data_IF_904296891579
#
_entry.id   IF_904296891579
#
_cell.length_a   1.000
_cell.length_b   1.000
_cell.length_c   1.000
_cell.angle_alpha   90.00
_cell.angle_beta   90.00
_cell.angle_gamma   90.00
#
_symmetry.space_group_name_H-M   'P 1'
#
loop_
_entity.id
_entity.type
_entity.pdbx_description
1 polymer ?
#
# COMPACT_ATOMS: atom_id res chain seq x y z
N UNK A 1 12.91 -5.30 24.99
CA UNK A 1 12.56 -3.94 24.07
C UNK A 1 12.95 -3.77 23.02
N UNK A 2 14.15 -3.47 22.34
CA UNK A 2 14.55 -3.19 21.59
C UNK A 2 14.30 -4.05 20.28
N UNK A 3 14.16 -5.29 20.08
CA UNK A 3 13.61 -6.63 19.16
C UNK A 3 12.66 -6.49 18.93
N UNK A 4 11.29 -5.36 19.36
CA UNK A 4 10.13 -5.35 18.66
C UNK A 4 10.08 -3.85 17.79
N UNK A 5 10.39 -3.55 18.43
CA UNK A 5 10.79 -1.79 17.24
C UNK A 5 11.61 -2.40 15.93
N UNK A 6 12.44 -3.05 16.09
CA UNK A 6 13.22 -3.31 15.16
C UNK A 6 12.75 -4.30 14.30
N UNK A 7 11.65 -4.82 14.40
CA UNK A 7 10.80 -6.03 13.69
C UNK A 7 9.63 -4.99 13.17
N UNK A 8 9.15 -4.07 13.66
CA UNK A 8 7.92 -3.23 13.32
C UNK A 8 8.26 -2.28 11.90
N UNK A 9 9.71 -1.89 12.38
CA UNK A 9 10.56 -1.33 11.17
C UNK A 9 10.63 -1.86 9.64
N UNK A 10 11.13 -3.11 10.33
CA UNK A 10 11.40 -4.15 9.25
C UNK A 10 9.97 -4.68 8.31
N UNK A 11 9.15 -5.03 8.52
CA UNK A 11 7.63 -4.87 8.49
C UNK A 11 6.95 -3.53 7.37
N UNK A 12 7.22 -2.59 7.99
CA UNK A 12 7.09 -1.09 7.43
C UNK A 12 7.74 -1.33 5.79
N UNK A 13 8.95 -1.43 5.98
CA UNK A 13 10.16 -1.44 4.46
C UNK A 13 9.43 -2.69 3.94
N UNK A 14 9.23 -3.69 4.53
CA UNK A 14 9.00 -4.89 3.04
C UNK A 14 7.47 -4.80 2.95
N UNK A 15 6.81 -3.63 3.70
CA UNK A 15 4.47 -3.44 2.72
C UNK A 15 5.45 -2.23 2.20
N UNK A 16 6.19 -1.66 2.01
CA UNK A 16 6.48 -0.50 1.06
C UNK A 16 7.19 -1.10 -0.54
N UNK A 17 7.70 -2.08 -0.37
CA UNK A 17 8.59 -2.53 -0.88
C UNK A 17 7.63 -3.62 -1.68
N UNK A 18 6.28 -4.03 -1.40
CA UNK A 18 5.20 -5.03 -2.00
C UNK A 18 4.91 -3.84 -3.01
N UNK A 19 3.70 -2.85 -1.78
CA UNK A 19 3.28 -2.13 -2.83
C UNK A 19 3.82 -0.70 -3.67
N UNK A 20 5.25 -0.95 -3.81
CA UNK A 20 5.66 -0.43 -5.25
C UNK A 20 6.35 -0.80 -6.42
N UNK A 21 6.26 -2.59 -6.35
CA UNK A 21 5.89 -3.15 -7.09
C UNK A 21 4.82 -3.31 -7.65
N UNK A 22 3.63 -3.25 -6.87
CA UNK A 22 2.35 -3.57 -7.59
C UNK A 22 1.61 -2.06 -8.42
N UNK A 23 2.11 -0.74 -7.70
CA UNK A 23 2.18 0.29 -7.97
C UNK A 23 2.60 0.33 -9.24
N UNK A 24 3.65 0.20 -9.75
CA UNK A 24 4.85 -0.16 -11.11
C UNK A 24 3.43 -0.57 -12.02
N UNK A 25 2.83 -1.77 -11.67
CA UNK A 25 1.75 -2.03 -12.63
C UNK A 25 0.61 -1.84 -12.64
N UNK A 26 0.29 -0.50 -12.04
CA UNK A 26 -0.82 0.23 -12.65
C UNK A 26 -0.73 0.87 -13.88
N UNK A 27 -1.99 0.56 -14.94
CA UNK A 27 -2.14 1.52 -16.01
C UNK A 27 -2.02 2.89 -15.45
N UNK A 28 -1.57 3.50 -16.55
CA UNK A 28 -2.40 5.36 -16.24
C UNK A 28 -3.64 5.24 -16.23
N UNK A 29 -4.50 6.00 -15.94
CA UNK A 29 -5.57 6.87 -16.39
C UNK A 29 -6.83 6.35 -15.51
N UNK A 30 -6.71 4.75 -14.83
CA UNK A 30 -7.88 3.97 -14.62
C UNK A 30 -7.33 2.92 -13.75
N UNK A 31 -7.92 2.64 -12.71
CA UNK A 31 -8.06 1.59 -11.38
C UNK A 31 -7.13 1.86 -10.56
N UNK A 32 -6.72 3.23 -9.80
CA UNK A 32 -6.55 3.22 -8.48
C UNK A 32 -7.87 3.99 -7.64
N UNK A 33 -8.47 3.28 -7.24
CA UNK A 33 -9.35 3.51 -5.60
C UNK A 33 -9.06 3.32 -4.78
N UNK A 34 -8.38 4.73 -3.85
CA UNK A 34 -8.07 5.11 -2.79
C UNK A 34 -9.93 5.05 -2.73
N UNK A 35 -10.79 4.09 -2.20
CA UNK A 35 -11.65 4.46 -2.01
C UNK A 35 -12.07 5.58 -0.48
N UNK A 36 -12.93 6.41 -0.57
CA UNK A 36 -13.20 7.33 0.53
C UNK A 36 -14.19 6.75 1.25
N UNK A 37 -14.05 5.77 2.28
CA UNK A 37 -14.53 5.30 3.30
C UNK A 37 -13.73 5.35 4.39
N UNK A 38 -13.67 6.30 5.09
CA UNK A 38 -12.59 7.00 6.16
C UNK A 38 -10.90 6.11 5.94
N UNK A 39 -10.39 6.29 4.64
CA UNK A 39 -8.86 6.01 4.07
C UNK A 39 -8.10 4.73 4.47
N UNK A 40 -8.71 4.28 5.11
CA UNK A 40 -8.20 2.75 5.55
C UNK A 40 -8.09 1.30 4.30
N UNK A 41 -8.51 1.93 2.86
CA UNK A 41 -8.40 1.03 2.28
C UNK A 41 -7.95 1.54 0.67
N UNK A 42 -6.65 0.36 0.22
CA UNK A 42 -5.97 1.24 -0.73
C UNK A 42 -6.26 -0.30 -2.02
N UNK A 43 -6.75 -0.13 -3.18
CA UNK A 43 -7.15 -0.73 -3.96
C UNK A 43 -6.66 -0.59 -5.21
N UNK A 44 -5.86 -1.62 -6.38
CA UNK A 44 -5.09 -1.26 -7.65
C UNK A 44 -5.77 -2.78 -8.37
N UNK A 45 -5.99 -2.44 -9.76
CA UNK A 45 -5.95 -3.09 -10.32
C UNK A 45 -4.76 -3.06 -11.78
N UNK A 46 -4.17 -4.67 -11.30
CA UNK A 46 -3.03 -4.32 -12.16
C UNK A 46 -2.77 -4.87 -13.73
N UNK A 47 -2.17 -4.99 -15.00
CA UNK A 47 -1.96 -5.02 -16.12
C UNK A 47 -2.50 -6.19 -16.16
N UNK A 48 -2.27 -7.20 -15.18
CA UNK A 48 -3.13 -8.54 -16.16
C UNK A 48 -4.56 -9.04 -15.42
N UNK A 49 -5.45 -8.01 -14.65
CA UNK A 49 -6.27 -7.91 -14.56
C UNK A 49 -6.76 -8.29 -13.37
N UNK A 50 -5.81 -8.63 -12.03
CA UNK A 50 -6.19 -8.76 -10.73
C UNK A 50 -6.09 -7.62 -9.88
N UNK A 51 -6.72 -7.30 -9.00
CA UNK A 51 -6.97 -6.45 -8.36
C UNK A 51 -6.52 -7.05 -6.75
N UNK A 52 -5.72 -5.68 -6.95
CA UNK A 52 -4.68 -5.84 -5.55
C UNK A 52 -5.23 -5.50 -4.00
N UNK A 53 -5.84 -5.31 -2.87
CA UNK A 53 -6.76 -4.68 -2.24
C UNK A 53 -6.23 -4.51 -0.79
N UNK A 54 -5.21 -3.53 -0.14
CA UNK A 54 -5.02 -3.02 1.27
C UNK A 54 -6.07 -3.11 1.89
N UNK A 55 -6.25 -3.30 3.28
CA UNK A 55 -7.35 -2.83 4.13
C UNK A 55 -7.09 -3.25 5.36
N UNK A 56 -7.00 -2.15 6.02
CA UNK A 56 -7.19 -1.94 7.86
C UNK A 56 -8.11 -2.76 8.24
N UNK A 57 -7.92 -4.04 9.25
CA UNK A 57 -9.05 -4.78 9.50
C UNK A 57 -8.65 -4.69 11.32
N UNK A 58 -9.07 -4.27 12.13
CA UNK A 58 -8.78 -4.05 13.23
C UNK A 58 -7.32 -3.80 13.61
N UNK A 59 -6.16 -4.15 13.91
CA UNK A 59 -4.89 -3.66 14.17
C UNK A 59 -3.71 -4.83 13.15
N UNK A 60 -4.65 -4.64 12.17
CA UNK A 60 -3.79 -5.62 10.97
C UNK A 60 -4.07 -4.59 9.75
N UNK A 61 -3.27 -4.55 8.68
CA UNK A 61 -3.26 -4.37 7.51
C UNK A 61 -3.17 -5.35 6.71
N UNK A 62 -4.01 -5.92 5.95
CA UNK A 62 -4.26 -7.34 5.22
C UNK A 62 -3.99 -6.67 4.17
N UNK A 63 -3.51 -7.92 3.65
CA UNK A 63 -3.49 -8.19 1.74
C UNK A 63 -4.31 -8.98 1.11
N UNK A 64 -5.30 -8.75 -0.19
CA UNK A 64 -5.84 -9.72 -0.93
C UNK A 64 -5.90 -9.46 -2.36
N UNK A 65 -6.02 -10.53 -2.95
CA UNK A 65 -5.67 -10.34 -4.26
C UNK A 65 -7.07 -10.96 -4.86
N UNK A 66 -8.08 -10.62 -5.93
CA UNK A 66 -9.28 -10.40 -6.62
C UNK A 66 -9.62 -10.49 -5.19
N UNK A 67 -10.15 -10.00 -4.04
CA UNK A 67 -10.89 -9.91 -2.56
C UNK A 67 -10.58 -11.13 -1.65
N UNK A 68 -9.33 -12.31 -2.55
CA UNK A 68 -9.58 -14.06 -2.15
C UNK A 68 -8.03 -13.60 -0.85
N UNK A 69 -8.04 -14.32 -0.13
CA UNK A 69 -7.06 -14.57 0.80
C UNK A 69 -6.96 -13.44 1.65
N UNK A 70 -6.15 -13.73 2.82
CA UNK A 70 -5.96 -12.75 3.98
C UNK A 70 -4.58 -12.76 4.30
N UNK A 71 -3.89 -11.87 3.66
CA UNK A 71 -2.79 -12.35 4.47
C UNK A 71 -2.02 -11.18 4.98
N UNK A 72 -1.82 -11.04 6.24
CA UNK A 72 -1.49 -9.85 7.15
C UNK A 72 0.20 -9.75 6.75
N UNK A 73 0.03 -8.24 6.65
CA UNK A 73 1.49 -7.84 5.79
C UNK A 73 1.59 -6.87 6.99
N UNK A 74 1.02 -6.10 8.07
CA UNK A 74 1.81 -5.41 9.28
C UNK A 74 0.83 -5.77 10.36
N UNK A 75 1.13 -5.28 11.32
CA UNK A 75 0.40 -5.72 12.92
C UNK A 75 0.82 -4.25 13.58
N UNK A 76 -0.56 -4.25 14.59
CA UNK A 76 -0.04 -3.11 15.34
C UNK A 76 -0.58 -1.86 14.74
N UNK A 77 -1.18 -1.58 13.49
CA UNK A 77 -1.40 -0.69 12.84
C UNK A 77 -3.17 0.17 13.30
N UNK A 78 -2.28 1.34 14.09
CA UNK A 78 -3.51 2.05 14.21
C UNK A 78 -4.53 2.72 13.45
N UNK A 79 -4.05 3.56 12.97
CA UNK A 79 -4.10 4.31 11.15
C UNK A 79 -3.49 4.37 10.13
N UNK A 80 -3.90 3.77 8.63
CA UNK A 80 -3.21 3.94 7.52
C UNK A 80 -3.80 5.17 6.87
N UNK A 81 -3.48 5.86 6.06
CA UNK A 81 -4.15 6.40 4.69
C UNK A 81 -2.80 6.78 3.29
N UNK A 82 -3.67 7.16 2.74
CA UNK A 82 -3.38 7.20 1.39
C UNK A 82 -3.54 8.70 0.59
N UNK A 83 -2.74 9.10 0.07
CA UNK A 83 -3.26 10.26 -0.71
C UNK A 83 -2.09 9.56 -2.85
N UNK A 84 -2.89 9.39 -3.35
CA UNK A 84 -2.61 9.22 -4.89
C UNK A 84 -2.28 10.56 -5.34
N UNK A 85 -1.28 10.73 -6.20
CA UNK A 85 -1.34 11.70 -7.29
C UNK A 85 -0.44 10.84 -9.13
N UNK A 86 -0.75 11.53 -9.68
CA UNK A 86 -0.61 11.04 -11.20
C UNK A 86 0.31 10.00 -11.23
N UNK A 87 1.87 9.99 -10.09
CA UNK A 87 2.62 9.62 -10.60
C UNK A 87 3.78 9.01 -9.11
N UNK A 88 2.59 9.59 -7.93
CA UNK A 88 3.18 9.07 -6.67
C UNK A 88 1.64 8.72 -5.87
N UNK A 89 2.56 7.70 -5.21
CA UNK A 89 1.20 7.57 -3.94
C UNK A 89 1.85 7.06 -2.54
N UNK A 90 1.61 8.47 -1.78
CA UNK A 90 2.08 8.91 -0.03
C UNK A 90 0.98 7.59 0.43
N UNK A 91 1.90 7.27 2.01
CA UNK A 91 1.29 6.05 2.52
C UNK A 91 1.62 6.75 3.73
N UNK A 92 0.75 6.89 4.94
CA UNK A 92 1.00 7.23 6.20
C UNK A 92 0.13 6.66 7.54
N UNK A 93 1.00 5.92 7.63
CA UNK A 93 0.63 4.71 8.89
C UNK A 93 1.29 5.59 10.54
N UNK A 94 0.19 5.52 11.23
CA UNK A 94 0.34 5.16 12.73
C UNK A 94 0.00 4.11 13.18
N UNK A 95 1.25 3.53 14.34
CA UNK A 95 1.02 2.33 14.48
C UNK A 95 0.22 2.61 16.01
N UNK A 96 0.18 1.16 16.94
CA UNK A 96 -0.68 1.28 17.86
C UNK A 96 -0.27 1.88 19.18
N UNK A 97 1.25 2.63 18.95
CA UNK A 97 2.02 3.54 20.50
C UNK A 97 1.77 4.29 19.92
N UNK A 98 1.57 5.11 18.36
CA UNK A 98 1.59 6.43 17.85
C UNK A 98 2.53 6.33 17.41
N UNK A 99 3.41 6.64 16.52
CA UNK A 99 4.69 6.19 15.67
C UNK A 99 4.34 6.30 14.35
N UNK A 100 4.18 7.39 14.19
CA UNK A 100 3.97 7.84 12.72
C UNK A 100 5.20 7.11 11.60
N UNK A 101 5.07 6.66 10.90
CA UNK A 101 5.57 5.94 9.52
C UNK A 101 5.51 6.40 8.26
N UNK A 102 6.18 7.59 7.23
CA UNK A 102 5.91 7.22 6.15
C UNK A 102 6.65 7.21 4.95
N UNK A 103 6.19 6.59 3.75
CA UNK A 103 6.48 6.14 2.86
C UNK A 103 5.70 6.66 1.81
N UNK A 104 6.68 6.43 0.46
CA UNK A 104 6.38 6.95 -1.07
C UNK A 104 7.09 5.97 -1.76
N UNK A 105 5.79 5.47 -2.68
CA UNK A 105 6.14 4.57 -3.70
C UNK A 105 5.92 5.53 -4.97
N UNK A 106 6.84 5.30 -6.26
CA UNK A 106 6.87 6.32 -7.35
C UNK A 106 6.36 5.34 -8.66
N UNK A 107 5.96 5.67 -9.75
CA UNK A 107 5.80 4.86 -10.99
C UNK A 107 6.50 5.86 -12.01
N UNK A 108 7.16 5.60 -13.03
CA UNK A 108 7.36 5.97 -14.05
C UNK A 108 7.05 6.19 -15.58
N UNK A 109 6.70 7.17 -15.67
CA UNK A 109 5.85 7.11 -16.86
C UNK A 109 6.79 6.61 -17.90
N UNK A 110 6.42 5.36 -18.86
CA UNK A 110 6.55 4.89 -19.68
C UNK A 110 7.44 5.78 -20.93
N UNK A 111 8.47 5.85 -21.14
CA UNK A 111 8.60 6.60 -22.62
C UNK A 111 8.87 5.90 -23.91
N UNK A 112 7.67 6.07 -23.79
CA UNK A 112 7.29 5.25 -25.81
C UNK A 112 8.51 6.59 -26.77
N UNK A 113 8.96 5.00 -27.20
CA UNK A 113 10.00 5.15 -28.21
C UNK A 113 8.85 5.19 -29.53
N UNK A 114 8.30 6.34 -30.18
CA UNK A 114 7.52 5.60 -31.31
C UNK A 114 8.73 5.61 -32.38
N UNK A 115 8.71 4.00 -32.70
CA UNK A 115 9.33 3.87 -33.94
C UNK A 115 8.71 4.60 -35.23
#
# INVERSE_FOLDING_TARGET
MFTRIKKQIKGVYLFLGQVQLEFREVSFGEHIMALENKGSILRFRLRNGDEVIYEKVNNHLIRKVNMRGREVILQKVGNVSYKLTPHVLFINMKDTSGEIHEGVVVRYSEMEIKE
#
